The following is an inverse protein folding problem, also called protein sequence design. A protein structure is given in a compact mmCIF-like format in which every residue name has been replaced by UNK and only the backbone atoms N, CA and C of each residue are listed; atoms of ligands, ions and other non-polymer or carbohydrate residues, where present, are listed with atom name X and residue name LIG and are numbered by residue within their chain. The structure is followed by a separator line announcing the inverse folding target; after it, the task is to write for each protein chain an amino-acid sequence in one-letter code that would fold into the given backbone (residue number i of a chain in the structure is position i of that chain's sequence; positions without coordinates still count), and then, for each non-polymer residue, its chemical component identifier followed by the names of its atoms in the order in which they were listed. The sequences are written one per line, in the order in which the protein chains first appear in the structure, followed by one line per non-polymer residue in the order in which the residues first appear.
data_IF_047382361604
#
_entry.id   IF_047382361604
#
_cell.length_a   1.000
_cell.length_b   1.000
_cell.length_c   1.000
_cell.angle_alpha   90.00
_cell.angle_beta   90.00
_cell.angle_gamma   90.00
#
_symmetry.space_group_name_H-M   'P 1'
#
loop_
_entity.id
_entity.type
_entity.pdbx_description
1 polymer ?
#
# COMPACT_ATOMS: atom_id res chain seq x y z
N UNK A 1 26.56 24.89 -15.26
CA UNK A 1 25.92 23.72 -14.52
C UNK A 1 24.42 23.80 -14.76
N UNK A 2 24.23 22.54 -14.91
CA UNK A 2 22.68 22.36 -14.68
C UNK A 2 21.85 22.87 -14.18
N UNK A 3 21.90 23.21 -12.84
CA UNK A 3 21.44 23.95 -11.70
C UNK A 3 21.31 25.59 -12.29
N UNK A 4 21.88 26.61 -13.13
CA UNK A 4 21.38 27.51 -13.89
C UNK A 4 20.65 27.25 -15.13
N UNK A 5 19.97 25.89 -15.30
CA UNK A 5 18.47 25.58 -15.85
C UNK A 5 17.26 26.24 -15.37
N UNK A 6 17.53 25.94 -13.79
CA UNK A 6 16.53 26.13 -12.86
C UNK A 6 15.00 25.15 -12.94
N UNK A 7 15.92 23.77 -13.70
CA UNK A 7 14.71 22.58 -14.07
C UNK A 7 13.42 22.14 -13.17
N UNK A 8 13.79 22.10 -11.68
CA UNK A 8 13.34 21.74 -10.73
C UNK A 8 12.17 23.22 -10.86
N UNK A 9 12.34 24.23 -10.24
CA UNK A 9 12.03 25.45 -10.16
C UNK A 9 10.07 25.89 -11.32
N UNK A 10 11.46 25.38 -12.43
CA UNK A 10 10.00 25.58 -13.70
C UNK A 10 9.37 24.30 -13.20
N UNK A 11 9.18 23.37 -12.83
CA UNK A 11 8.09 22.22 -12.88
C UNK A 11 7.34 22.78 -11.63
N UNK A 12 8.33 23.01 -10.56
CA UNK A 12 7.63 23.46 -9.08
C UNK A 12 6.42 24.97 -9.15
N UNK A 13 6.95 25.76 -10.35
CA UNK A 13 5.80 26.48 -11.23
C UNK A 13 4.77 26.31 -11.91
N UNK A 14 4.99 24.71 -12.43
CA UNK A 14 3.81 24.49 -13.25
C UNK A 14 2.64 23.90 -12.35
N UNK A 15 3.19 23.41 -10.66
CA UNK A 15 2.30 23.66 -9.68
C UNK A 15 1.23 24.35 -9.39
N UNK A 16 1.93 25.66 -9.88
CA UNK A 16 0.78 26.50 -9.23
C UNK A 16 -0.70 26.32 -10.14
N UNK A 17 -0.64 25.84 -11.25
CA UNK A 17 -2.07 25.54 -12.29
C UNK A 17 -2.97 24.23 -11.22
N UNK A 18 -1.97 23.64 -10.56
CA UNK A 18 -2.92 22.48 -9.80
C UNK A 18 -4.31 23.14 -9.14
N UNK A 19 -5.02 22.41 -8.67
CA UNK A 19 -6.45 22.55 -7.47
C UNK A 19 -5.61 23.40 -6.51
N UNK A 20 -6.47 24.59 -6.21
CA UNK A 20 -5.86 24.86 -4.45
C UNK A 20 -6.16 24.27 -3.61
N UNK A 21 -6.42 22.62 -3.71
CA UNK A 21 -6.54 21.69 -2.46
C UNK A 21 -5.10 20.90 -2.91
N UNK A 22 -4.55 20.85 -3.86
CA UNK A 22 -3.25 20.13 -4.39
C UNK A 22 -2.25 20.55 -3.37
N UNK A 23 -1.28 19.61 -2.91
CA UNK A 23 -0.12 19.94 -2.29
C UNK A 23 0.45 19.79 -3.15
N UNK A 24 1.37 21.65 -3.02
CA UNK A 24 2.78 22.33 -3.84
C UNK A 24 3.71 21.43 -3.62
N UNK A 25 4.90 21.17 -4.31
CA UNK A 25 5.96 20.69 -3.90
C UNK A 25 6.91 21.41 -2.70
N UNK A 26 6.80 22.77 -3.67
CA UNK A 26 7.63 23.73 -2.97
C UNK A 26 7.23 24.40 -1.78
N UNK A 27 6.14 23.87 -0.96
CA UNK A 27 5.54 24.23 -0.19
C UNK A 27 5.46 22.85 1.05
N UNK A 28 6.01 21.69 0.64
CA UNK A 28 5.74 21.00 1.28
C UNK A 28 7.11 21.35 3.00
N UNK A 29 6.43 20.20 3.84
CA UNK A 29 6.74 20.51 5.16
C UNK A 29 7.97 20.17 5.16
N UNK A 30 8.55 19.60 4.13
CA UNK A 30 10.15 19.43 4.20
C UNK A 30 10.51 17.65 5.23
N UNK A 31 11.50 17.45 4.83
CA UNK A 31 12.13 15.96 5.43
C UNK A 31 12.59 15.92 6.75
N UNK A 32 12.90 14.93 7.66
CA UNK A 32 13.40 14.93 9.03
C UNK A 32 14.95 15.36 8.92
N UNK A 33 15.64 14.48 8.22
CA UNK A 33 16.82 15.16 7.65
C UNK A 33 16.85 16.25 6.07
N UNK A 34 17.54 17.38 6.81
CA UNK A 34 17.84 18.65 5.71
C UNK A 34 18.57 17.81 4.92
N UNK A 35 17.97 18.58 3.62
CA UNK A 35 18.82 17.89 1.91
C UNK A 35 18.63 18.79 1.05
N UNK A 36 19.83 19.37 0.88
CA UNK A 36 19.60 20.52 -0.78
C UNK A 36 18.63 20.15 -1.61
N UNK A 37 18.00 21.12 -1.94
CA UNK A 37 17.18 20.53 -3.11
C UNK A 37 17.52 20.23 -4.08
N UNK A 38 17.40 19.37 -5.19
CA UNK A 38 17.17 18.60 -6.37
C UNK A 38 17.46 19.63 -7.39
N UNK A 39 18.58 19.88 -8.21
CA UNK A 39 18.82 21.02 -9.59
C UNK A 39 17.64 20.48 -10.63
N UNK A 40 17.01 19.32 -10.57
CA UNK A 40 16.40 18.87 -11.82
C UNK A 40 14.83 18.33 -10.93
N UNK A 41 14.72 17.25 -9.99
CA UNK A 41 13.44 17.17 -9.22
C UNK A 41 13.07 17.62 -8.52
N UNK A 42 11.28 17.35 -8.74
CA UNK A 42 11.07 18.20 -6.81
C UNK A 42 11.17 16.77 -6.00
N UNK A 43 10.69 17.29 -4.94
CA UNK A 43 10.44 16.42 -3.59
C UNK A 43 10.29 15.51 -3.96
N UNK A 44 9.04 15.30 -4.36
CA UNK A 44 7.64 14.02 -4.50
C UNK A 44 8.09 13.57 -5.46
N UNK A 45 9.07 13.97 -6.72
CA UNK A 45 9.46 12.93 -7.85
C UNK A 45 10.48 12.43 -6.98
N UNK A 46 11.97 12.94 -6.40
CA UNK A 46 12.67 11.98 -5.66
C UNK A 46 11.97 11.22 -4.35
N UNK A 47 11.23 11.25 -4.06
CA UNK A 47 10.75 10.46 -3.12
C UNK A 47 10.29 9.12 -3.39
N UNK A 48 9.58 8.91 -4.67
CA UNK A 48 9.19 8.11 -6.01
C UNK A 48 10.17 7.52 -6.05
N UNK A 49 11.29 7.92 -6.67
CA UNK A 49 12.33 7.49 -7.30
C UNK A 49 13.06 6.75 -6.14
N UNK A 50 13.63 6.76 -4.68
CA UNK A 50 13.69 6.76 -3.43
C UNK A 50 13.18 5.14 -2.85
N UNK A 51 11.52 5.00 -3.61
CA UNK A 51 10.79 4.09 -2.83
C UNK A 51 11.14 3.10 -4.05
N UNK A 52 10.57 3.47 -5.49
CA UNK A 52 11.08 1.81 -6.44
C UNK A 52 12.83 1.39 -6.44
N UNK A 53 13.50 2.42 -6.06
CA UNK A 53 15.03 1.79 -5.76
C UNK A 53 15.28 1.12 -4.60
N UNK A 54 14.31 0.99 -3.53
CA UNK A 54 14.24 0.42 -2.06
C UNK A 54 14.33 -0.86 -2.21
N UNK A 55 15.35 -1.85 -1.65
CA UNK A 55 15.08 -3.39 -1.16
C UNK A 55 13.33 -3.73 -1.09
N UNK A 56 13.24 -2.85 -0.15
CA UNK A 56 11.21 -3.40 0.47
C UNK A 56 10.67 -2.97 -1.12
N UNK A 57 10.65 -1.90 -1.67
CA UNK A 57 10.23 -2.22 -2.81
C UNK A 57 10.25 -3.22 -3.96
N UNK A 58 11.72 -4.08 -4.30
CA UNK A 58 11.92 -4.99 -5.10
C UNK A 58 11.32 -6.50 -4.18
N UNK A 59 11.35 -6.29 -2.80
CA UNK A 59 10.59 -7.70 -2.24
C UNK A 59 9.59 -8.28 -2.83
N UNK A 60 8.32 -6.75 -2.93
CA UNK A 60 7.25 -6.39 -3.56
C UNK A 60 7.01 -7.89 -4.54
N UNK A 61 7.73 -8.02 -5.79
CA UNK A 61 7.86 -9.21 -6.72
C UNK A 61 7.40 -10.25 -5.90
N UNK A 62 7.84 -10.85 -5.15
CA UNK A 62 7.72 -11.99 -4.15
C UNK A 62 7.16 -12.04 -3.24
N UNK A 63 6.16 -11.62 -2.93
CA UNK A 63 5.14 -11.70 -1.81
C UNK A 63 3.95 -11.41 -2.62
N UNK A 64 3.22 -12.87 -1.97
CA UNK A 64 1.65 -13.07 -2.30
C UNK A 64 0.72 -11.74 -1.71
N UNK A 65 -0.19 -11.59 -2.79
CA UNK A 65 -1.33 -10.47 -2.48
C UNK A 65 -2.47 -11.34 -1.23
N UNK A 66 -2.73 -12.07 -2.05
CA UNK A 66 -4.24 -12.77 -1.68
C UNK A 66 -4.21 -14.48 -1.95
N UNK A 67 -3.53 -14.80 -2.93
CA UNK A 67 -3.42 -15.96 -3.13
C UNK A 67 -1.96 -16.58 -2.17
N UNK A 68 -1.31 -17.46 -1.26
CA UNK A 68 -0.22 -17.89 -1.02
C UNK A 68 0.45 -19.03 -2.02
N UNK A 69 1.75 -18.72 -2.21
CA UNK A 69 1.86 -19.54 -2.97
C UNK A 69 1.59 -20.52 -4.38
N UNK A 70 0.78 -19.73 -5.11
CA UNK A 70 -0.30 -20.38 -5.69
C UNK A 70 1.07 -20.69 -7.06
N UNK A 71 0.17 -22.38 -8.07
CA UNK A 71 1.21 -23.14 -8.29
C UNK A 71 0.95 -22.52 -10.02
N UNK A 72 0.70 -20.84 -9.88
CA UNK A 72 0.09 -20.25 -11.54
C UNK A 72 0.86 -19.34 -11.52
N UNK A 73 1.42 -18.68 -12.97
CA UNK A 73 2.29 -17.66 -13.51
C UNK A 73 1.93 -16.35 -13.29
N UNK A 74 -0.16 -16.69 -13.26
CA UNK A 74 -0.55 -15.16 -13.37
C UNK A 74 -0.76 -14.50 -12.05
N UNK A 75 -1.10 -15.35 -10.99
CA UNK A 75 -1.31 -14.57 -9.92
C UNK A 75 -0.91 -13.25 -9.30
N UNK A 76 -1.83 -12.40 -8.46
CA UNK A 76 -1.52 -11.08 -8.37
C UNK A 76 -0.43 -11.34 -6.96
N UNK A 77 1.13 -10.67 -7.30
CA UNK A 77 2.07 -9.91 -6.39
C UNK A 77 1.64 -9.23 -5.94
N UNK A 78 2.83 -8.20 -4.49
CA UNK A 78 2.56 -7.41 -4.26
C UNK A 78 2.57 -6.16 -4.66
N UNK A 79 3.55 -6.53 -5.99
CA UNK A 79 4.38 -5.75 -6.72
C UNK A 79 3.22 -5.11 -7.71
N UNK A 80 2.80 -6.03 -8.14
CA UNK A 80 1.58 -6.03 -9.56
C UNK A 80 0.20 -4.91 -8.72
N UNK A 81 -0.19 -5.52 -7.73
CA UNK A 81 -0.89 -4.62 -6.90
C UNK A 81 -0.41 -3.19 -6.89
N UNK A 82 0.32 -2.89 -6.11
CA UNK A 82 0.60 -1.74 -5.61
C UNK A 82 1.08 -0.78 -7.10
N UNK A 83 1.10 -1.58 -8.30
CA UNK A 83 0.90 -0.50 -9.87
C UNK A 83 0.13 -0.56 -10.18
N UNK A 84 -1.15 -1.30 -10.09
CA UNK A 84 -2.40 -1.10 -10.43
C UNK A 84 -2.86 -0.07 -9.48
N UNK A 85 -2.63 0.24 -7.99
CA UNK A 85 -3.12 0.90 -7.16
C UNK A 85 -2.75 2.47 -7.61
N UNK A 86 -1.62 2.78 -7.83
CA UNK A 86 -0.56 3.61 -8.60
C UNK A 86 -1.34 4.32 -9.73
N UNK A 87 -1.67 3.12 -10.61
CA UNK A 87 -2.17 3.40 -11.55
C UNK A 87 -3.78 4.31 -11.89
N UNK A 88 -4.49 3.23 -10.86
CA UNK A 88 -6.30 4.38 -10.56
C UNK A 88 -5.61 5.56 -10.07
N UNK A 89 -4.88 5.65 -9.01
CA UNK A 89 -4.59 6.93 -8.00
C UNK A 89 -4.27 7.77 -9.05
N UNK A 90 -3.60 7.91 -9.72
CA UNK A 90 -2.59 8.94 -10.74
C UNK A 90 -3.81 9.59 -11.48
N UNK A 91 -4.58 8.46 -12.23
CA UNK A 91 -6.00 8.38 -13.01
C UNK A 91 -6.65 9.78 -12.60
N UNK A 92 -7.09 9.38 -11.04
CA UNK A 92 -8.00 9.88 -10.52
C UNK A 92 -6.98 11.60 -10.09
N UNK A 93 -5.40 11.38 -9.30
CA UNK A 93 -5.66 13.01 -9.06
C UNK A 93 -5.53 13.46 -10.29
N UNK A 94 -4.78 13.30 -11.11
CA UNK A 94 -4.74 14.32 -12.77
C UNK A 94 -6.42 14.78 -13.00
N UNK A 95 -7.06 13.83 -12.74
CA UNK A 95 -8.94 14.05 -13.12
C UNK A 95 -9.16 15.59 -12.34
N UNK A 96 -8.47 15.45 -11.15
CA UNK A 96 -9.26 16.56 -9.90
C UNK A 96 -8.06 17.32 -10.08
N UNK A 97 -7.36 17.62 -10.93
CA UNK A 97 -5.97 18.66 -10.78
C UNK A 97 -5.00 18.45 -9.94
N UNK A 98 -5.14 17.61 -8.95
CA UNK A 98 -3.68 16.96 -7.48
C UNK A 98 -2.97 17.24 -8.39
N UNK A 99 -1.80 16.76 -6.75
CA UNK A 99 -0.50 16.31 -7.06
C UNK A 99 0.05 15.11 -7.51
N UNK A 100 -0.03 14.86 -8.55
CA UNK A 100 0.47 13.19 -9.50
C UNK A 100 1.61 12.53 -9.07
N UNK A 101 2.58 13.52 -8.92
CA UNK A 101 3.92 12.75 -8.35
C UNK A 101 3.81 12.51 -6.87
N UNK A 102 2.98 13.06 -5.56
CA UNK A 102 2.89 13.16 -4.77
C UNK A 102 2.14 11.45 -4.75
N UNK A 103 0.96 11.20 -5.38
CA UNK A 103 -0.01 10.28 -5.31
C UNK A 103 0.97 9.07 -5.29
N UNK A 104 1.51 9.23 -6.88
CA UNK A 104 2.32 8.14 -7.11
C UNK A 104 3.27 7.73 -6.23
N UNK A 105 4.07 8.67 -5.20
CA UNK A 105 5.26 8.06 -4.39
C UNK A 105 4.19 7.70 -3.24
N UNK A 106 3.09 8.12 -2.64
CA UNK A 106 2.33 7.30 -1.62
C UNK A 106 1.99 6.00 -2.07
N UNK A 107 1.36 6.03 -3.03
CA UNK A 107 0.87 4.62 -3.79
C UNK A 107 2.38 3.54 -3.94
N UNK A 108 3.25 4.10 -4.21
CA UNK A 108 4.43 2.70 -4.23
C UNK A 108 4.86 2.65 -3.01
N UNK A 109 5.09 3.56 -2.08
CA UNK A 109 5.22 3.11 -0.77
C UNK A 109 3.92 2.80 0.41
N UNK A 110 3.24 2.42 -0.06
CA UNK A 110 1.88 1.85 1.14
C UNK A 110 2.27 0.84 1.45
N UNK A 111 2.47 -0.21 0.60
CA UNK A 111 2.62 -1.65 1.14
C UNK A 111 3.98 -2.35 1.49
N UNK A 112 5.05 -1.11 1.76
CA UNK A 112 6.47 -1.85 1.42
C UNK A 112 6.70 -2.73 3.04
N UNK A 113 6.32 -2.02 3.73
CA UNK A 113 6.01 -3.08 5.48
C UNK A 113 5.29 -4.46 5.55
N UNK A 114 4.44 -4.77 4.52
CA UNK A 114 3.39 -6.18 4.48
C UNK A 114 4.42 -6.99 4.94
N UNK A 115 4.09 -8.16 5.74
CA UNK A 115 4.76 -9.41 5.93
C UNK A 115 5.13 -10.79 4.88
N UNK A 116 5.59 -11.43 4.85
CA UNK A 116 5.27 -12.75 4.57
C UNK A 116 4.33 -13.18 4.66
N UNK A 117 3.23 -13.67 3.81
CA UNK A 117 1.99 -14.53 3.48
C UNK A 117 0.46 -13.38 3.90
N UNK A 118 0.98 -12.15 3.63
CA UNK A 118 -0.03 -11.01 3.80
C UNK A 118 -0.54 -11.21 5.29
N UNK A 119 -1.96 -10.80 5.12
CA UNK A 119 -2.76 -11.23 6.61
C UNK A 119 -2.13 -11.91 7.23
N UNK A 120 -2.25 -13.26 7.23
CA UNK A 120 -1.61 -14.34 7.97
C UNK A 120 -0.71 -14.17 8.54
N UNK A 121 0.11 -13.61 8.30
CA UNK A 121 1.80 -13.21 9.07
C UNK A 121 1.75 -11.84 9.57
N UNK A 122 0.75 -11.01 9.15
CA UNK A 122 0.79 -9.74 10.31
C UNK A 122 -0.40 -10.17 11.19
N UNK A 123 -0.91 -10.93 11.49
CA UNK A 123 -1.94 -11.40 12.35
C UNK A 123 -1.65 -12.32 13.66
N UNK A 124 -0.42 -13.02 13.04
CA UNK A 124 0.84 -13.58 14.29
C UNK A 124 1.52 -12.59 14.66
N UNK A 125 2.22 -11.90 13.83
CA UNK A 125 3.18 -10.84 14.35
C UNK A 125 2.08 -9.91 15.56
N UNK A 126 1.23 -9.44 15.09
CA UNK A 126 0.17 -8.47 15.81
C UNK A 126 0.28 -9.10 17.17
N UNK A 127 -0.08 -10.94 16.96
CA UNK A 127 -0.44 -11.50 18.49
C UNK A 127 0.97 -11.71 19.13
N UNK A 128 2.11 -12.23 18.46
CA UNK A 128 3.20 -12.00 19.00
C UNK A 128 4.27 -10.83 19.69
N UNK A 129 3.91 -9.67 18.61
CA UNK A 129 4.85 -8.80 18.88
C UNK A 129 4.01 -8.23 20.15
N UNK A 130 4.70 -7.86 20.97
CA UNK A 130 3.93 -7.36 22.61
C UNK A 130 3.02 -5.44 22.32
N UNK A 131 3.66 -5.34 21.24
CA UNK A 131 2.90 -3.42 21.00
C UNK A 131 1.90 -3.40 19.68
N UNK A 132 1.74 -4.65 19.62
CA UNK A 132 0.88 -5.25 17.78
C UNK A 132 1.82 -4.39 16.89
N UNK A 133 1.30 -5.04 15.78
CA UNK A 133 1.83 -5.07 14.35
C UNK A 133 1.16 -4.73 13.19
N UNK A 134 1.12 -3.44 12.60
CA UNK A 134 0.23 -3.30 11.88
C UNK A 134 1.23 -2.89 10.39
N UNK A 135 0.72 -3.29 8.95
CA UNK A 135 1.45 -3.34 7.80
C UNK A 135 1.75 -1.62 7.66
N UNK A 136 0.82 -0.92 7.55
CA UNK A 136 1.60 0.55 7.57
C UNK A 136 2.22 1.40 8.44
N UNK A 137 2.04 1.30 9.74
CA UNK A 137 2.95 1.14 10.56
C UNK A 137 4.47 0.91 10.24
N UNK A 138 4.68 -0.08 9.75
CA UNK A 138 5.86 -0.67 9.30
C UNK A 138 6.17 -0.22 7.95
N UNK A 139 5.56 0.16 7.31
CA UNK A 139 5.95 0.82 5.87
C UNK A 139 6.45 1.92 5.84
N UNK A 140 5.68 2.66 7.30
CA UNK A 140 6.49 3.90 7.41
C UNK A 140 8.50 3.72 7.88
N UNK A 141 7.76 2.84 8.89
CA UNK A 141 9.54 1.98 9.57
C UNK A 141 10.30 2.39 8.46
N UNK A 142 9.75 1.18 7.66
CA UNK A 142 10.81 0.58 6.25
C UNK A 142 11.53 1.83 6.10
N UNK A 143 10.87 3.14 5.64
CA UNK A 143 10.87 4.36 4.55
C UNK A 143 11.73 5.62 5.67
N UNK A 144 11.41 5.33 6.74
CA UNK A 144 12.08 5.82 7.62
C UNK A 144 13.60 5.76 8.48
N UNK A 145 13.50 4.47 8.95
CA UNK A 145 14.97 3.29 9.39
C UNK A 145 15.22 2.34 8.61
N UNK A 146 14.27 1.39 8.46
CA UNK A 146 15.11 0.05 7.88
C UNK A 146 16.17 0.01 6.93
N UNK A 147 15.27 0.70 5.85
CA UNK A 147 16.10 0.95 4.57
C UNK A 147 17.71 1.53 4.66
N UNK A 148 18.39 1.52 3.62
CA UNK A 148 19.97 1.74 3.55
C UNK A 148 21.08 1.78 4.91
N UNK A 149 20.48 0.43 5.49
CA UNK A 149 21.77 0.27 6.98
C UNK A 149 21.13 0.77 7.77
N UNK A 150 19.70 1.32 8.36
CA UNK A 150 19.45 2.16 9.21
C UNK A 150 18.98 3.48 8.96
N UNK A 151 18.86 3.96 8.15
CA UNK A 151 19.45 5.36 7.14
C UNK A 151 17.92 5.85 6.86
N UNK A 152 16.84 4.98 6.80
CA UNK A 152 15.87 5.69 6.04
C UNK A 152 15.81 6.42 4.66
N UNK A 153 14.78 6.38 4.06
CA UNK A 153 14.96 7.19 2.83
C UNK A 153 14.92 8.28 3.09
N UNK A 154 14.40 9.29 3.99
CA UNK A 154 14.36 10.53 4.64
C UNK A 154 13.60 11.18 3.46
N UNK A 155 12.25 10.77 3.18
CA UNK A 155 10.92 10.68 2.63
C UNK A 155 10.28 12.23 3.28
N UNK A 156 9.78 13.24 1.96
CA UNK A 156 9.21 14.17 2.29
C UNK A 156 7.46 13.80 3.87
N UNK A 157 7.79 14.90 4.38
CA UNK A 157 6.39 14.36 5.09
C UNK A 157 4.99 14.16 4.80
N UNK A 158 4.79 14.38 3.32
CA UNK A 158 3.32 14.77 2.95
C UNK A 158 3.29 12.83 2.60
N UNK A 159 4.77 12.43 2.02
CA UNK A 159 5.06 10.83 1.72
C UNK A 159 4.09 10.28 3.04
N UNK A 160 4.93 10.59 4.30
CA UNK A 160 5.10 9.58 4.86
C UNK A 160 3.35 9.23 5.71
N UNK A 161 2.97 10.46 5.99
CA UNK A 161 1.83 10.71 6.06
C UNK A 161 0.79 9.69 5.50
N UNK A 162 0.80 9.98 3.85
CA UNK A 162 0.11 9.00 3.09
C UNK A 162 0.72 7.31 3.25
N UNK A 163 1.47 7.35 3.33
CA UNK A 163 1.76 5.91 3.71
C UNK A 163 1.05 5.14 4.83
N UNK A 164 1.12 6.18 6.17
CA UNK A 164 0.57 5.63 7.24
C UNK A 164 -0.52 5.56 7.27
N UNK A 165 -1.23 6.46 6.43
CA UNK A 165 -2.78 6.93 6.79
C UNK A 165 -3.73 6.49 5.56
N UNK A 166 -2.89 5.46 4.69
CA UNK A 166 -3.83 4.98 3.82
C UNK A 166 -5.04 3.72 4.19
N UNK A 167 -4.64 2.77 5.03
CA UNK A 167 -4.78 1.84 5.95
C UNK A 167 -6.52 2.54 5.78
N UNK A 168 -7.26 1.05 5.71
CA UNK A 168 -9.31 0.80 6.14
C UNK A 168 -9.25 0.45 7.27
N UNK A 169 -11.04 0.51 7.43
CA UNK A 169 -11.95 -0.07 8.81
C UNK A 169 -12.09 -1.19 7.85
N UNK A 170 -11.85 -2.35 9.09
CA UNK A 170 -12.62 -3.09 7.92
C UNK A 170 -14.41 -3.16 7.84
N UNK A 171 -15.14 -2.10 8.21
CA UNK A 171 -16.41 -2.12 7.89
C UNK A 171 -16.99 -1.24 6.56
N UNK A 172 -16.24 -0.64 6.02
CA UNK A 172 -16.35 0.11 4.49
C UNK A 172 -15.18 0.57 4.06
N UNK A 173 -15.57 0.79 2.88
CA UNK A 173 -14.63 1.14 2.16
C UNK A 173 -14.15 2.96 2.28
N UNK A 174 -15.42 3.50 2.41
CA UNK A 174 -14.83 4.50 2.64
C UNK A 174 -15.30 5.21 4.20
N UNK A 175 -15.27 4.06 5.02
CA UNK A 175 -15.00 3.92 6.32
C UNK A 175 -14.23 5.18 7.37
N UNK A 176 -14.88 5.83 8.21
CA UNK A 176 -14.01 6.32 8.65
C UNK A 176 -13.06 5.71 9.44
N UNK A 177 -11.53 5.87 9.89
CA UNK A 177 -10.77 5.38 10.49
C UNK A 177 -10.35 6.33 10.99
N UNK A 178 -9.46 5.84 12.34
CA UNK A 178 -9.50 7.07 13.56
C UNK A 178 -8.24 7.96 12.97
N UNK A 179 -7.25 7.50 11.76
CA UNK A 179 -6.67 8.76 10.86
C UNK A 179 -7.19 8.83 9.80
N UNK A 180 -6.89 10.20 9.45
CA UNK A 180 -7.22 10.48 7.70
C UNK A 180 -6.05 10.71 7.50
N UNK A 181 -5.18 10.76 6.15
CA UNK A 181 -4.39 11.56 5.54
C UNK A 181 -4.69 13.23 5.82
N UNK A 182 -3.73 13.52 6.04
CA UNK A 182 -3.82 15.05 5.94
C UNK A 182 -3.93 15.73 4.53
N UNK A 183 -3.30 14.96 3.51
CA UNK A 183 -3.56 15.21 1.51
C UNK A 183 -4.95 14.34 0.73
N UNK A 184 -5.22 14.84 0.27
CA UNK A 184 -6.11 14.26 -0.69
C UNK A 184 -5.17 13.66 -1.70
N UNK A 185 -4.44 13.65 -2.20
CA UNK A 185 -3.31 12.61 -2.67
C UNK A 185 -3.11 11.50 -1.37
N UNK A 186 -2.88 11.59 -0.76
CA UNK A 186 -3.00 10.58 0.19
C UNK A 186 -4.39 9.48 0.82
N UNK A 187 -5.40 10.57 0.40
CA UNK A 187 -6.53 9.88 0.54
C UNK A 187 -7.18 8.85 -0.65
N UNK A 188 -6.51 9.47 -1.77
CA UNK A 188 -6.71 9.14 -3.26
C UNK A 188 -6.02 7.56 -3.15
N UNK A 189 -4.74 7.40 -2.64
CA UNK A 189 -4.47 6.02 -2.25
C UNK A 189 -5.58 5.11 -1.45
N UNK A 190 -5.96 5.22 -0.52
CA UNK A 190 -6.95 4.73 0.17
C UNK A 190 -7.80 4.16 -0.73
N UNK A 191 -8.70 5.04 -1.09
CA UNK A 191 -9.95 5.06 -2.19
C UNK A 191 -9.03 3.54 -3.24
N UNK A 192 -7.97 4.43 -3.96
CA UNK A 192 -7.07 3.49 -5.01
C UNK A 192 -6.92 2.25 -4.72
N UNK A 193 -6.52 1.76 -3.69
CA UNK A 193 -6.38 0.87 -3.05
C UNK A 193 -7.74 -0.67 -2.80
N UNK A 194 -8.91 0.27 -2.33
CA UNK A 194 -9.96 -0.36 -2.68
C UNK A 194 -10.77 -0.76 -3.88
N UNK A 195 -10.18 -0.20 -4.89
CA UNK A 195 -10.76 -0.29 -6.12
C UNK A 195 -10.25 -0.97 -6.79
N UNK A 196 -8.84 -1.29 -6.58
CA UNK A 196 -7.46 -2.29 -7.31
C UNK A 196 -7.95 -3.68 -6.48
N UNK A 197 -8.26 -3.91 -5.00
CA UNK A 197 -8.31 -5.33 -4.57
C UNK A 197 -9.80 -5.66 -4.80
N UNK A 198 -10.84 -5.03 -4.87
CA UNK A 198 -11.92 -5.61 -5.00
C UNK A 198 -11.85 -6.43 -6.57
N UNK A 199 -11.28 -5.63 -7.03
CA UNK A 199 -11.25 -6.10 -9.09
C UNK A 199 -9.97 -7.21 -8.76
N UNK A 200 -9.29 -7.07 -8.86
CA UNK A 200 -7.87 -8.25 -8.81
C UNK A 200 -8.56 -9.68 -8.17
N UNK A 201 -8.73 -9.38 -7.12
CA UNK A 201 -9.31 -10.56 -6.04
C UNK A 201 -10.16 -11.44 -6.47
N UNK A 202 -11.54 -10.75 -7.07
CA UNK A 202 -12.28 -11.24 -7.98
C UNK A 202 -11.68 -12.30 -9.24
N UNK A 203 -10.88 -11.36 -9.54
CA UNK A 203 -10.22 -11.72 -11.01
C UNK A 203 -9.12 -13.26 -10.68
N UNK A 204 -8.81 -13.24 -9.24
CA UNK A 204 -7.66 -14.40 -8.84
C UNK A 204 -8.63 -15.30 -8.52
N UNK A 205 -9.57 -15.14 -7.91
CA UNK A 205 -10.77 -16.52 -7.15
C UNK A 205 -10.86 -16.77 -8.19
N UNK A 206 -12.01 -16.33 -9.22
CA UNK A 206 -11.89 -16.90 -10.71
C UNK A 206 -11.47 -17.75 -11.69
N UNK A 207 -10.05 -17.29 -11.16
CA UNK A 207 -9.05 -17.84 -11.61
C UNK A 207 -8.49 -19.22 -11.05
N UNK A 208 -8.80 -19.06 -9.62
CA UNK A 208 -8.40 -20.31 -8.88
C UNK A 208 -9.54 -21.26 -8.65
N UNK A 209 -10.56 -20.77 -9.75
CA UNK A 209 -11.92 -21.62 -9.36
C UNK A 209 -12.73 -21.74 -8.07
N UNK A 210 -12.17 -20.76 -7.13
CA UNK A 210 -12.50 -20.96 -5.80
C UNK A 210 -14.30 -20.49 -5.94
N UNK A 211 -14.58 -19.27 -6.88
CA UNK A 211 -15.73 -18.22 -7.19
C UNK A 211 -15.74 -18.60 -8.90
N UNK A 212 -17.08 -18.46 -9.49
CA UNK A 212 -17.62 -18.49 -10.44
C UNK A 212 -17.67 -16.81 -10.61
N UNK A 213 -17.55 -16.46 -12.30
CA UNK A 213 -17.92 -14.85 -12.48
C UNK A 213 -19.10 -15.14 -12.65
N UNK A 214 -20.29 -16.18 -12.70
CA UNK A 214 -21.70 -15.45 -12.52
C UNK A 214 -22.10 -16.20 -10.63
N UNK A 215 -21.34 -16.08 -9.86
CA UNK A 215 -21.73 -16.10 -8.40
C UNK A 215 -21.38 -14.81 -8.07
N UNK A 216 -20.84 -13.39 -8.68
CA UNK A 216 -21.13 -12.15 -8.16
C UNK A 216 -22.58 -11.85 -7.92
N UNK A 217 -22.85 -10.90 -6.68
CA UNK A 217 -24.05 -10.09 -6.58
C UNK A 217 -24.88 -9.79 -7.89
N UNK A 218 -25.79 -10.16 -8.34
CA UNK A 218 -26.44 -9.43 -9.30
C UNK A 218 -26.50 -8.03 -9.22
N UNK A 219 -26.91 -7.38 -8.34
CA UNK A 219 -27.18 -6.12 -7.92
C UNK A 219 -25.69 -5.57 -8.06
N UNK A 220 -25.13 -5.67 -7.28
CA UNK A 220 -23.37 -5.32 -7.67
C UNK A 220 -23.08 -5.00 -9.20
N UNK A 221 -22.86 -6.47 -9.83
CA UNK A 221 -23.06 -6.55 -11.35
C UNK A 221 -23.57 -5.22 -12.31
N UNK A 222 -25.03 -5.14 -11.97
CA UNK A 222 -25.57 -4.28 -12.59
C UNK A 222 -25.68 -3.03 -12.67
N UNK A 223 -24.44 -2.51 -11.43
CA UNK A 223 -23.89 -1.28 -10.82
C UNK A 223 -22.54 -0.65 -11.51
N UNK A 224 -21.91 -2.23 -11.13
CA UNK A 224 -20.51 -1.71 -11.63
C UNK A 224 -19.91 -2.15 -12.85
N UNK A 225 -20.53 -3.11 -13.60
CA UNK A 225 -20.26 -4.19 -14.18
C UNK A 225 -19.87 -5.28 -14.21
N UNK A 226 -19.88 -6.31 -15.38
CA UNK A 226 -19.20 -8.00 -15.38
C UNK A 226 -17.86 -8.13 -15.62
N UNK A 227 -17.35 -7.13 -16.42
CA UNK A 227 -15.92 -7.06 -16.59
C UNK A 227 -15.14 -6.19 -15.99
N UNK A 228 -13.55 -6.83 -15.10
CA UNK A 228 -13.01 -6.08 -15.04
C UNK A 228 -12.29 -4.53 -15.21
N UNK A 229 -12.22 -4.36 -16.62
CA UNK A 229 -12.19 -3.03 -17.08
C UNK A 229 -13.57 -2.42 -16.60
N UNK A 230 -14.91 -2.75 -16.53
CA UNK A 230 -15.90 -1.98 -16.64
C UNK A 230 -15.91 -1.37 -15.08
N UNK A 231 -15.78 -2.98 -13.96
CA UNK A 231 -16.03 -2.07 -12.77
C UNK A 231 -15.14 -1.42 -12.26
N UNK A 232 -13.70 -1.44 -12.66
CA UNK A 232 -12.66 -0.18 -12.69
C UNK A 232 -13.32 1.49 -13.19
N UNK A 233 -13.41 1.01 -14.58
CA UNK A 233 -14.02 2.59 -15.13
C UNK A 233 -14.65 2.99 -14.57
N UNK A 234 -16.23 1.88 -14.13
CA UNK A 234 -17.29 2.47 -13.57
C UNK A 234 -16.89 3.20 -12.32
N UNK A 235 -16.02 2.28 -11.39
CA UNK A 235 -15.59 3.11 -9.86
C UNK A 235 -15.10 4.47 -10.25
N UNK A 236 -13.93 4.00 -10.96
CA UNK A 236 -13.21 5.32 -10.78
C UNK A 236 -13.93 6.62 -11.42
N UNK A 237 -14.63 6.49 -12.51
CA UNK A 237 -15.34 7.90 -13.04
C UNK A 237 -17.18 8.23 -11.98
N UNK A 238 -17.18 7.26 -11.21
CA UNK A 238 -18.07 7.56 -9.70
C UNK A 238 -17.22 8.52 -9.14
N UNK A 239 -15.76 7.90 -8.91
CA UNK A 239 -15.25 8.93 -7.53
C UNK A 239 -14.97 10.10 -8.32
N UNK A 240 -14.36 10.25 -9.47
CA UNK A 240 -14.48 11.79 -10.67
C UNK A 240 -15.00 12.71 -10.28
N UNK A 241 -16.49 12.18 -10.65
CA UNK A 241 -17.76 12.70 -11.08
C UNK A 241 -18.28 13.52 -9.57
N UNK A 242 -17.85 12.56 -8.20
CA UNK A 242 -18.48 13.22 -6.99
C UNK A 242 -17.74 13.67 -6.11
N UNK A 243 -16.08 13.83 -6.42
CA UNK A 243 -15.23 14.43 -5.81
C UNK A 243 -14.56 15.55 -6.74
N UNK A 244 -15.57 15.77 -7.58
CA UNK A 244 -14.93 17.22 -8.16
C UNK A 244 -14.91 18.27 -7.30
N UNK A 245 -15.05 19.04 -6.60
CA UNK A 245 -15.13 19.73 -5.26
C UNK A 245 -13.80 19.85 -4.92
N UNK A 246 -13.30 18.85 -5.45
CA UNK A 246 -12.00 18.56 -4.53
C UNK A 246 -11.12 19.48 -5.90
N UNK A 247 -11.26 19.95 -7.06
CA UNK A 247 -11.16 20.39 -8.23
C UNK A 247 -10.65 22.22 -8.02
N UNK A 248 -11.44 22.55 -6.77
CA UNK A 248 -11.62 23.89 -6.74
C UNK A 248 -12.53 25.05 -8.13
N UNK A 249 -12.90 23.98 -9.19
CA UNK A 249 -13.81 24.72 -9.88
C UNK A 249 -15.17 25.00 -9.33
N UNK A 250 -15.56 24.92 -8.47
CA UNK A 250 -17.31 24.67 -7.85
C UNK A 250 -17.17 25.51 -6.33
N UNK A 251 -17.25 27.36 -6.89
CA UNK A 251 -16.78 27.86 -5.15
C UNK A 251 -18.04 27.62 -4.66
N UNK A 252 -17.45 27.88 -3.33
CA UNK A 252 -18.29 27.73 -1.95
C UNK A 252 -18.94 25.83 -1.62
N UNK A 253 -18.57 24.91 -2.56
CA UNK A 253 -18.24 23.70 -1.93
C UNK A 253 -16.96 23.26 -1.11
N UNK A 254 -17.58 22.81 -0.31
CA UNK A 254 -16.04 22.02 0.62
C UNK A 254 -15.47 20.79 -0.18
N UNK A 255 -14.33 20.95 -0.35
CA UNK A 255 -13.66 19.41 -1.01
C UNK A 255 -13.86 18.68 -0.26
N UNK A 256 -14.27 17.91 -1.31
CA UNK A 256 -14.39 16.13 -0.57
C UNK A 256 -14.18 14.81 -1.86
N UNK A 257 -13.57 14.46 -1.30
CA UNK A 257 -13.24 13.08 -2.29
C UNK A 257 -14.05 11.73 -1.54
N UNK A 258 -15.04 11.43 -2.78
CA UNK A 258 -16.28 10.07 -2.38
C UNK A 258 -16.29 9.73 -3.37
N UNK A 259 -17.47 8.55 -3.21
CA UNK A 259 -17.89 8.04 -4.74
C UNK A 259 -19.74 8.25 -4.37
N UNK A 260 -20.61 8.24 -5.17
CA UNK A 260 -21.62 8.18 -4.90
C UNK A 260 -22.34 6.64 -4.07
N UNK A 261 -23.47 6.65 -3.33
CA UNK A 261 -24.17 5.74 -2.19
C UNK A 261 -24.40 4.45 -3.32
N UNK A 262 -24.73 5.07 -4.38
CA UNK A 262 -24.88 3.57 -5.17
C UNK A 262 -23.83 2.66 -5.71
N UNK A 263 -22.71 3.66 -6.23
CA UNK A 263 -21.69 2.97 -5.90
C UNK A 263 -20.55 2.09 -5.03
N UNK A 264 -20.75 3.24 -4.03
CA UNK A 264 -20.74 2.63 -2.23
C UNK A 264 -20.84 0.95 -2.33
N UNK A 265 -21.89 1.13 -1.99
CA UNK A 265 -23.12 0.36 -1.35
C UNK A 265 -22.81 -0.83 -2.79
N UNK A 266 -22.61 -0.94 -4.27
CA UNK A 266 -22.25 -2.38 -4.65
C UNK A 266 -20.64 -2.24 -4.55
N UNK A 267 -20.06 -1.50 -4.00
CA UNK A 267 -18.49 -1.86 -4.02
C UNK A 267 -18.21 -2.62 -2.85
N UNK A 268 -18.88 -1.99 -1.53
CA UNK A 268 -19.18 -2.94 -0.16
C UNK A 268 -19.72 -4.44 -0.17
N UNK A 269 -20.88 -4.53 -1.08
CA UNK A 269 -21.10 -5.43 -1.20
C UNK A 269 -20.18 -6.73 -2.00
N UNK A 270 -19.31 -6.64 -3.28
CA UNK A 270 -18.53 -7.26 -3.99
C UNK A 270 -17.66 -7.46 -2.91
N UNK A 271 -16.89 -6.60 -1.65
CA UNK A 271 -16.05 -6.81 -0.89
C UNK A 271 -16.71 -7.99 -0.11
N UNK A 272 -18.09 -7.71 0.98
CA UNK A 272 -18.08 -8.85 1.81
C UNK A 272 -18.41 -9.97 1.00
N UNK A 273 -19.29 -9.85 -0.15
CA UNK A 273 -19.29 -11.18 -1.02
C UNK A 273 -17.69 -12.11 -0.71
N UNK A 274 -16.51 -10.73 -1.35
CA UNK A 274 -15.05 -11.67 -1.21
C UNK A 274 -14.69 -12.51 -0.19
N UNK A 275 -15.05 -11.36 1.22
CA UNK A 275 -14.52 -11.60 2.46
C UNK A 275 -15.19 -13.08 2.78
N UNK A 276 -16.90 -13.13 2.75
CA UNK A 276 -17.57 -14.58 3.16
C UNK A 276 -16.98 -15.57 1.81
N UNK A 277 -17.01 -15.52 0.59
CA UNK A 277 -16.65 -16.93 -0.27
C UNK A 277 -14.78 -16.65 -0.33
N UNK A 278 -14.34 -15.74 -0.56
CA UNK A 278 -12.95 -16.40 -0.21
C UNK A 278 -11.75 -16.04 0.69
N UNK A 279 -12.02 -15.06 1.53
CA UNK A 279 -10.76 -14.51 2.43
C UNK A 279 -11.32 -15.67 3.84
N UNK A 280 -12.46 -15.86 4.35
CA UNK A 280 -12.90 -17.06 5.37
C UNK A 280 -12.65 -18.16 4.65
N UNK A 281 -12.42 -19.00 3.81
CA UNK A 281 -12.51 -20.18 2.81
C UNK A 281 -10.66 -20.34 3.02
N UNK A 282 -9.63 -18.84 2.66
CA UNK A 282 -9.00 -19.01 2.67
C UNK A 282 -8.05 -18.91 4.39
N UNK A 283 -8.68 -18.43 5.13
CA UNK A 283 -8.18 -18.46 6.24
C UNK A 283 -8.30 -19.38 7.55
N UNK A 284 -8.37 -20.30 7.15
CA UNK A 284 -8.77 -21.66 7.72
C UNK A 284 -7.34 -22.50 6.80
N UNK A 285 -7.06 -22.12 5.57
CA UNK A 285 -5.90 -22.94 4.82
C UNK A 285 -4.66 -22.04 5.32
N UNK A 286 -4.59 -21.12 6.00
CA UNK A 286 -3.74 -20.39 5.95
C UNK A 286 -2.67 -20.97 7.32
N UNK A 287 -3.08 -22.00 7.96
CA UNK A 287 -2.54 -22.22 9.16
C UNK A 287 -0.98 -22.67 9.31
N UNK A 288 -0.39 -23.57 8.00
CA UNK A 288 0.76 -23.94 7.88
C UNK A 288 1.33 -22.52 8.23
N UNK A 289 1.35 -21.98 7.40
CA UNK A 289 1.89 -20.03 7.17
C UNK A 289 2.09 -19.19 8.43
N UNK A 290 1.28 -19.60 8.82
CA UNK A 290 1.03 -19.15 10.71
C UNK A 290 2.19 -19.37 11.41
N UNK A 291 2.11 -21.01 10.99
CA UNK A 291 3.25 -21.72 12.08
C UNK A 291 4.39 -21.49 11.48
N UNK A 292 4.66 -21.25 10.46
CA UNK A 292 6.54 -20.60 9.79
C UNK A 292 6.40 -19.18 10.54
N UNK A 293 5.60 -18.73 10.51
CA UNK A 293 5.85 -17.26 11.25
C UNK A 293 5.91 -16.84 12.64
N UNK A 294 5.39 -18.10 12.70
CA UNK A 294 5.00 -18.35 14.71
C UNK A 294 6.96 -18.81 15.11
N UNK A 295 7.60 -19.97 14.62
CA UNK A 295 8.46 -20.53 14.62
C UNK A 295 9.68 -19.66 14.42
N UNK A 296 9.84 -18.47 13.65
CA UNK A 296 10.39 -17.85 12.71
C UNK A 296 10.70 -16.70 13.88
N UNK A 297 9.74 -16.21 14.33
CA UNK A 297 9.46 -15.31 16.09
C UNK A 297 10.44 -15.88 17.07
N UNK A 298 9.76 -16.78 17.18
CA UNK A 298 10.19 -18.16 18.33
C UNK A 298 11.38 -17.86 18.70
N UNK A 299 12.13 -18.50 17.85
CA UNK A 299 13.31 -18.81 17.44
C UNK A 299 14.80 -17.64 17.45
N UNK A 300 13.94 -16.98 16.40
CA UNK A 300 14.83 -15.62 16.26
C UNK A 300 14.71 -14.69 17.53
N UNK A 301 13.70 -14.56 18.28
CA UNK A 301 13.76 -13.85 19.60
C UNK A 301 14.84 -14.12 20.71
N UNK A 302 15.01 -16.15 20.26
CA UNK A 302 16.18 -16.54 21.49
C UNK A 302 17.44 -16.36 21.09
N UNK A 303 17.54 -16.27 19.14
CA UNK A 303 19.00 -16.39 18.58
C UNK A 303 19.11 -15.18 17.88
N UNK A 304 18.95 -13.88 18.37
CA UNK A 304 19.97 -12.87 17.22
C UNK A 304 20.55 -12.69 17.12
N UNK A 305 21.67 -13.56 16.98
CA UNK A 305 23.16 -13.74 16.44
C UNK A 305 23.05 -13.92 14.89
N UNK A 306 21.83 -14.54 14.86
CA UNK A 306 21.53 -14.89 13.15
C UNK A 306 20.68 -13.91 12.24
N UNK A 307 20.47 -12.96 12.95
CA UNK A 307 20.02 -12.08 12.47
C UNK A 307 20.72 -11.14 11.63
N UNK A 308 20.60 -10.46 10.40
CA UNK A 308 21.42 -9.57 9.38
C UNK A 308 21.97 -8.46 10.30
N UNK A 309 23.29 -8.42 9.79
CA UNK A 309 24.10 -7.33 10.51
C UNK A 309 23.04 -5.82 10.89
N UNK A 310 22.56 -5.55 9.94
CA UNK A 310 21.63 -4.29 9.62
C UNK A 310 20.51 -4.07 10.23
N UNK A 311 19.93 -5.40 11.07
CA UNK A 311 18.92 -5.52 11.97
C UNK A 311 19.76 -5.75 13.42
N UNK A 312 20.81 -6.16 13.36
CA UNK A 312 21.54 -6.52 14.44
C UNK A 312 22.31 -4.98 15.40
N UNK A 313 21.95 -4.37 14.29
CA UNK A 313 22.84 -2.58 14.67
C UNK A 313 21.50 -1.77 14.76
N UNK A 314 20.58 -2.23 15.02
CA UNK A 314 19.03 -1.09 15.53
C UNK A 314 19.37 -1.06 16.74
N UNK A 315 19.04 -0.17 17.89
CA UNK A 315 19.19 0.45 19.18
C UNK A 315 17.77 -0.52 19.61
N UNK A 316 17.32 -1.13 18.86
CA UNK A 316 15.94 -1.66 19.72
C UNK A 316 15.43 -2.51 20.44
N UNK A 317 14.85 -3.17 20.66
CA UNK A 317 14.08 -4.54 21.61
C UNK A 317 14.43 -5.38 20.66
N UNK A 318 15.33 -6.74 21.39
CA UNK A 318 14.88 -7.91 19.76
C UNK A 318 13.64 -8.26 19.67
N UNK A 319 12.04 -8.40 20.09
CA UNK A 319 10.99 -8.39 19.71
C UNK A 319 11.22 -7.74 18.36
N UNK A 320 10.94 -6.46 18.13
CA UNK A 320 10.95 -5.71 17.46
C UNK A 320 11.96 -5.64 16.18
N UNK A 321 13.36 -5.93 16.57
CA UNK A 321 14.16 -6.17 15.36
C UNK A 321 14.12 -7.68 14.82
N UNK A 322 13.21 -8.67 15.25
CA UNK A 322 12.53 -9.60 14.67
C UNK A 322 11.67 -9.81 13.81
N UNK A 323 10.40 -8.80 14.20
CA UNK A 323 9.54 -8.47 13.75
C UNK A 323 9.96 -7.60 12.46
N UNK A 324 10.84 -6.76 12.82
CA UNK A 324 11.32 -5.74 10.98
C UNK A 324 12.28 -6.88 10.09
N UNK A 325 12.94 -8.09 10.72
CA UNK A 325 13.70 -8.94 9.81
C UNK A 325 12.34 -9.88 9.32
N UNK A 326 11.58 -10.38 9.72
CA UNK A 326 10.34 -11.11 9.06
C UNK A 326 9.20 -10.35 8.39
N UNK A 327 9.07 -9.43 9.27
CA UNK A 327 8.38 -8.63 7.80
C UNK A 327 9.10 -8.18 6.86
N UNK A 328 10.37 -8.08 6.74
CA UNK A 328 11.49 -8.15 5.41
C UNK A 328 11.17 -9.46 4.94
N UNK A 329 11.11 -10.37 4.73
CA UNK A 329 10.95 -11.49 4.54
C UNK A 329 10.09 -11.22 2.98
N UNK A 330 11.02 -12.34 1.73
CA UNK A 330 10.07 -13.24 0.90
C UNK A 330 9.56 -14.04 1.54
N UNK A 331 8.44 -14.50 0.46
CA UNK A 331 7.51 -15.91 1.16
C UNK A 331 8.33 -17.23 1.46
N UNK A 332 9.11 -16.89 -0.14
CA UNK A 332 9.63 -18.36 -0.25
C UNK A 332 11.01 -18.52 0.55
N UNK A 333 11.78 -17.46 1.16
CA UNK A 333 13.02 -16.79 1.54
C UNK A 333 12.34 -17.51 3.35
N UNK A 334 10.92 -16.67 3.59
CA UNK A 334 10.33 -17.26 4.92
C UNK A 334 10.78 -18.69 5.77
N UNK A 335 9.68 -19.75 4.13
CA UNK A 335 9.30 -21.01 3.83
C UNK A 335 10.87 -21.79 3.98
N UNK A 336 11.82 -21.10 3.11
CA UNK A 336 13.12 -21.61 3.39
C UNK A 336 14.04 -21.93 5.07
N UNK A 337 14.31 -20.80 5.17
CA UNK A 337 14.26 -20.13 6.89
C UNK A 337 13.68 -21.16 7.71
N UNK A 338 12.35 -21.39 7.89
CA UNK A 338 11.65 -21.64 8.75
C UNK A 338 12.26 -23.46 8.32
N UNK A 339 12.14 -24.03 6.93
CA UNK A 339 12.53 -25.91 6.72
C UNK A 339 13.94 -25.50 7.58
N UNK A 340 15.45 -24.98 7.19
CA UNK A 340 16.79 -24.75 7.93
C UNK A 340 16.69 -25.10 9.27
N UNK A 341 15.97 -24.26 10.20
CA UNK A 341 15.52 -23.59 11.47
C UNK A 341 15.02 -24.93 11.90
N UNK A 342 13.88 -25.88 11.54
CA UNK A 342 12.85 -26.90 12.08
C UNK A 342 14.01 -28.49 11.64
N UNK A 343 14.91 -28.29 11.17
CA UNK A 343 15.95 -29.25 10.98
C UNK A 343 17.17 -29.45 12.13
N UNK A 344 17.49 -28.19 12.36
CA UNK A 344 18.48 -27.66 13.17
C UNK A 344 18.05 -28.19 14.94
N UNK A 345 16.65 -28.17 15.73
CA UNK A 345 16.25 -28.62 16.66
C UNK A 345 16.08 -30.16 16.33
#
# INVERSE_FOLDING_TARGET
MISELRIRERIEAREETLSPYAVKSRLSRGRQKPEDPDPVRTCFQRDRDRIIHSKAFRRLKHKTQVFIAPLGDHFVTRLTHTLEVTQIARTIARALNLNEDLTEAICLGHDLGHTPFGHAGEEVLNELFPKGFHHNEQSLRVVDLLEKNGHGLNLSWEVRDGILNHSKSRSNILGETHNKAATFEGQICRIADAVAYINHDILDSVRAGIIKANDLPLGAVSVLGNTHSHRINTMVCDIIKNSWSCTGLLPGQEPVLTMSNKVLDASNTLRDFLFEQVYQSKDRKAEHEREIVRLLYKYLVGHQDLLPAEYIALSDKPERRVADYIAGMTDLFALRLAKELSLAD
#
